data_IF_539627530933
#
_entry.id   IF_539627530933
#
_cell.length_a   1.000
_cell.length_b   1.000
_cell.length_c   1.000
_cell.angle_alpha   90.00
_cell.angle_beta   90.00
_cell.angle_gamma   90.00
#
_symmetry.space_group_name_H-M   'P 1'
#
loop_
_entity.id
_entity.type
_entity.pdbx_description
1 polymer ?
#
# COMPACT_ATOMS: atom_id res chain seq x y z
N UNK A 1 14.68 -4.58 -11.65
CA UNK A 1 14.22 -6.01 -10.86
C UNK A 1 12.87 -6.22 -10.39
N UNK A 2 12.67 -7.61 -9.99
CA UNK A 2 11.58 -7.61 -9.64
C UNK A 2 11.38 -7.46 -7.97
N UNK A 3 10.26 -7.42 -7.30
CA UNK A 3 10.60 -6.72 -5.67
C UNK A 3 9.63 -7.56 -5.43
N UNK A 4 8.54 -8.20 -6.01
CA UNK A 4 7.40 -8.90 -5.50
C UNK A 4 7.02 -9.89 -6.57
N UNK A 5 7.11 -11.50 -6.47
CA UNK A 5 6.90 -12.52 -7.19
C UNK A 5 5.99 -13.39 -7.31
N UNK A 6 4.65 -13.06 -7.57
CA UNK A 6 3.26 -14.37 -7.11
C UNK A 6 3.13 -15.26 -8.48
N UNK A 7 2.82 -16.70 -7.46
CA UNK A 7 2.91 -17.80 -8.46
C UNK A 7 1.77 -18.54 -7.56
N UNK A 8 0.73 -19.21 -8.54
CA UNK A 8 -0.13 -20.05 -8.27
C UNK A 8 -0.95 -19.61 -6.96
N UNK A 9 -0.74 -18.30 -6.37
CA UNK A 9 -1.43 -17.74 -5.15
C UNK A 9 -2.77 -18.05 -4.74
N UNK A 10 -3.22 -19.11 -3.74
CA UNK A 10 -4.54 -19.06 -3.57
C UNK A 10 -4.95 -18.87 -2.12
N UNK A 11 -6.08 -18.57 -1.57
CA UNK A 11 -6.17 -18.01 -0.43
C UNK A 11 -7.74 -18.58 -0.63
N UNK A 12 -7.97 -19.21 1.04
CA UNK A 12 -9.51 -19.94 1.48
C UNK A 12 -9.62 -19.79 2.65
N UNK A 13 -10.51 -19.07 3.30
CA UNK A 13 -11.31 -19.34 4.24
C UNK A 13 -12.13 -19.82 4.75
N UNK A 14 -12.33 -20.78 5.87
CA UNK A 14 -12.72 -21.69 6.73
C UNK A 14 -13.90 -21.09 7.38
N UNK A 15 -15.29 -20.36 7.10
CA UNK A 15 -16.02 -20.04 7.92
C UNK A 15 -17.55 -21.02 8.45
N UNK A 16 -17.49 -21.06 9.34
CA UNK A 16 -18.61 -22.10 9.53
C UNK A 16 -18.79 -23.29 8.98
N UNK A 17 -18.03 -24.40 9.31
CA UNK A 17 -17.20 -25.57 8.54
C UNK A 17 -17.46 -25.14 6.91
N UNK A 18 -17.70 -24.02 5.78
CA UNK A 18 -17.86 -23.83 5.03
C UNK A 18 -16.55 -23.17 4.21
N UNK A 19 -15.96 -23.69 3.04
CA UNK A 19 -14.77 -23.27 2.77
C UNK A 19 -15.14 -21.92 1.25
N UNK A 20 -14.43 -20.80 1.18
CA UNK A 20 -14.61 -19.70 0.73
C UNK A 20 -13.10 -19.39 -0.20
N UNK A 21 -13.30 -19.90 -1.00
CA UNK A 21 -11.93 -19.64 -2.12
C UNK A 21 -11.84 -18.08 -2.42
N UNK A 22 -10.86 -17.06 -1.93
CA UNK A 22 -11.37 -15.70 -2.19
C UNK A 22 -10.22 -15.38 -3.34
N UNK A 23 -8.78 -16.20 -3.03
CA UNK A 23 -8.35 -16.13 -4.44
C UNK A 23 -7.90 -17.35 -5.00
N UNK A 24 -7.79 -17.49 -6.30
CA UNK A 24 -7.52 -18.88 -7.35
C UNK A 24 -6.73 -18.53 -8.06
N UNK A 25 -5.36 -19.33 -7.80
CA UNK A 25 -4.48 -19.46 -9.01
C UNK A 25 -3.74 -18.15 -9.46
N UNK A 26 -3.50 -16.84 -8.46
CA UNK A 26 -3.35 -15.58 -9.10
C UNK A 26 -1.86 -15.23 -8.96
N UNK A 27 -1.49 -14.77 -10.12
CA UNK A 27 0.43 -14.93 -10.90
C UNK A 27 0.14 -13.31 -11.44
N UNK A 28 1.24 -13.02 -10.88
CA UNK A 28 1.82 -11.38 -11.22
C UNK A 28 2.88 -11.36 -10.44
N UNK A 29 3.82 -10.35 -10.75
CA UNK A 29 4.85 -9.63 -10.41
C UNK A 29 4.88 -8.33 -10.54
N UNK A 30 5.94 -7.61 -9.57
CA UNK A 30 6.20 -6.07 -9.65
C UNK A 30 7.28 -5.40 -9.69
N UNK A 31 7.89 -5.23 -10.33
CA UNK A 31 9.26 -4.32 -9.95
C UNK A 31 9.54 -3.21 -9.15
N UNK A 32 10.61 -3.02 -9.20
CA UNK A 32 11.32 -2.07 -8.35
C UNK A 32 11.18 -0.82 -8.75
N UNK A 33 10.14 0.18 -8.06
CA UNK A 33 10.26 1.44 -8.78
C UNK A 33 8.67 1.78 -9.50
N UNK A 34 7.84 0.48 -9.85
CA UNK A 34 6.77 0.27 -9.86
C UNK A 34 5.55 1.28 -8.86
N UNK A 35 4.59 1.55 -9.85
CA UNK A 35 3.24 2.03 -8.79
C UNK A 35 2.24 1.53 -9.10
N UNK A 36 1.62 0.46 -8.54
CA UNK A 36 0.89 -0.86 -9.24
C UNK A 36 -0.58 -0.60 -8.54
N UNK A 37 -1.49 -0.18 -9.20
CA UNK A 37 -3.09 -0.48 -8.94
C UNK A 37 -3.49 -1.63 -8.89
N UNK A 38 -4.58 -2.18 -7.93
CA UNK A 38 -5.28 -3.44 -7.89
C UNK A 38 -6.45 -2.53 -7.48
N UNK A 39 -7.32 -3.41 -9.31
CA UNK A 39 -8.98 -2.86 -9.59
C UNK A 39 -10.09 -3.87 -9.09
N UNK A 40 -10.92 -3.94 -9.15
CA UNK A 40 -12.11 -4.49 -8.83
C UNK A 40 -13.30 -4.47 -8.14
N UNK A 41 -14.63 -4.90 -8.73
CA UNK A 41 -15.55 -5.06 -7.43
C UNK A 41 -15.49 -5.53 -6.22
N UNK A 42 -16.36 -4.54 -5.42
CA UNK A 42 -16.69 -5.37 -3.97
C UNK A 42 -16.49 -6.54 -3.69
N UNK A 43 -15.84 -7.32 -2.80
CA UNK A 43 -15.55 -8.65 -2.27
C UNK A 43 -15.17 -9.73 -3.73
N UNK A 44 -14.35 -9.14 -4.74
CA UNK A 44 -13.13 -9.60 -5.42
C UNK A 44 -12.15 -9.73 -5.08
N UNK A 45 -11.83 -9.74 -4.08
CA UNK A 45 -10.51 -9.91 -2.95
C UNK A 45 -9.08 -9.57 -3.07
N UNK A 46 -9.75 -7.75 -3.38
CA UNK A 46 -8.59 -6.99 -3.63
C UNK A 46 -7.78 -6.89 -2.29
N UNK A 47 -8.08 -6.52 -1.52
CA UNK A 47 -7.73 -6.42 0.02
C UNK A 47 -6.81 -7.66 0.53
N UNK A 48 -7.77 -8.54 0.75
CA UNK A 48 -6.95 -9.90 0.92
C UNK A 48 -5.80 -10.64 -0.39
N UNK A 49 -5.56 -10.13 -1.51
CA UNK A 49 -4.78 -10.06 -2.23
C UNK A 49 -3.50 -9.44 -1.61
N UNK A 50 -4.04 -8.10 -1.28
CA UNK A 50 -2.40 -7.22 -0.49
C UNK A 50 -1.84 -7.88 1.00
N UNK A 51 -3.28 -8.30 1.57
CA UNK A 51 -2.89 -8.72 2.79
C UNK A 51 -2.34 -10.16 2.84
N UNK A 52 -2.26 -10.94 1.80
CA UNK A 52 -1.42 -12.21 1.68
C UNK A 52 -0.26 -12.18 1.38
N UNK A 53 -0.02 -11.02 0.38
CA UNK A 53 1.60 -10.61 -0.60
C UNK A 53 2.02 -9.81 0.23
N UNK A 54 1.70 -9.68 1.40
CA UNK A 54 2.32 -8.60 2.43
C UNK A 54 2.96 -9.29 3.64
N UNK A 55 2.58 -10.69 3.67
CA UNK A 55 2.45 -11.97 4.79
C UNK A 55 1.70 -11.36 5.93
N UNK A 56 0.58 -10.39 5.94
CA UNK A 56 -0.40 -10.02 6.86
C UNK A 56 -1.51 -10.76 6.98
N UNK A 57 -1.46 -12.36 6.06
CA UNK A 57 -2.43 -12.78 5.98
C UNK A 57 -1.85 -14.41 5.32
N UNK A 58 -1.92 -15.20 5.84
CA UNK A 58 -1.42 -16.97 5.39
C UNK A 58 -2.07 -16.93 4.29
N UNK A 59 -0.75 -17.72 3.35
CA UNK A 59 -1.00 -18.25 1.83
C UNK A 59 -1.93 -19.68 2.72
N UNK A 60 -2.44 -19.72 1.37
CA UNK A 60 -3.20 -21.36 1.65
C UNK A 60 -2.19 -22.06 0.97
N UNK A 61 -2.08 -22.07 -0.64
CA UNK A 61 -1.24 -22.50 -1.03
C UNK A 61 -0.45 -21.55 -2.38
N UNK A 62 0.07 -22.10 -2.84
CA UNK A 62 1.30 -21.25 -3.98
C UNK A 62 2.46 -20.62 -3.25
N UNK A 63 2.68 -19.32 -4.21
CA UNK A 63 4.10 -18.54 -3.60
C UNK A 63 3.97 -16.86 -3.58
N UNK A 64 4.59 -16.66 -2.74
CA UNK A 64 5.05 -15.18 -2.88
C UNK A 64 6.59 -15.09 -2.42
N UNK A 65 6.97 -14.40 -3.47
CA UNK A 65 8.44 -13.97 -2.92
C UNK A 65 8.71 -12.87 -3.01
N UNK A 66 9.01 -12.18 -1.96
CA UNK A 66 9.05 -10.55 -1.62
C UNK A 66 10.98 -10.61 -1.17
N UNK A 67 11.62 -9.60 -2.67
CA UNK A 67 12.73 -9.40 -2.42
C UNK A 67 13.60 -10.78 -2.97
N UNK A 68 12.73 -11.96 -3.81
CA UNK A 68 13.70 -13.14 -3.63
C UNK A 68 13.18 -14.18 -2.43
N UNK A 69 12.57 -13.94 -1.26
CA UNK A 69 12.36 -14.60 -0.27
C UNK A 69 11.26 -15.01 -0.26
N UNK A 70 10.77 -16.44 -0.61
CA UNK A 70 9.07 -16.67 -0.54
C UNK A 70 9.01 -16.63 0.94
N UNK A 71 7.81 -16.01 1.23
CA UNK A 71 7.26 -15.33 2.54
C UNK A 71 6.23 -17.08 2.99
N UNK A 72 5.77 -17.49 2.13
CA UNK A 72 4.54 -18.51 2.80
C UNK A 72 5.65 -19.83 3.53
N UNK A 73 7.10 -19.40 3.16
CA UNK A 73 7.85 -20.45 4.12
C UNK A 73 8.24 -19.68 5.29
N UNK A 74 7.85 -18.49 5.94
CA UNK A 74 8.48 -17.77 6.91
C UNK A 74 8.07 -17.92 8.00
N UNK A 75 8.71 -17.99 9.20
CA UNK A 75 8.19 -18.14 10.41
C UNK A 75 7.92 -16.91 10.83
N UNK A 76 6.74 -16.72 11.91
CA UNK A 76 5.92 -15.81 12.38
C UNK A 76 6.57 -14.14 12.72
N UNK A 77 8.04 -14.40 13.32
CA UNK A 77 8.91 -13.44 13.91
C UNK A 77 9.42 -13.41 12.39
N UNK A 78 10.10 -13.74 11.61
CA UNK A 78 10.81 -13.31 10.13
C UNK A 78 10.04 -12.34 9.72
N UNK A 79 8.82 -13.06 9.39
CA UNK A 79 7.39 -12.25 8.66
C UNK A 79 6.82 -10.85 9.38
N UNK A 80 7.54 -10.97 10.66
CA UNK A 80 7.06 -9.26 11.31
C UNK A 80 8.17 -8.59 11.49
N UNK A 81 9.12 -8.99 11.63
CA UNK A 81 10.64 -8.15 11.25
C UNK A 81 10.74 -7.46 9.58
N UNK A 82 10.54 -8.61 9.18
CA UNK A 82 10.57 -8.02 6.96
C UNK A 82 9.12 -7.08 6.77
N UNK A 83 8.29 -7.51 7.64
CA UNK A 83 7.01 -6.30 7.57
C UNK A 83 7.29 -5.19 8.38
N UNK A 84 8.29 -5.18 9.34
CA UNK A 84 8.52 -4.04 10.10
C UNK A 84 9.54 -3.59 9.25
N UNK A 85 10.44 -3.86 8.95
CA UNK A 85 11.49 -3.18 8.09
C UNK A 85 11.85 -2.69 6.75
N UNK A 86 10.93 -3.58 6.03
CA UNK A 86 11.30 -3.35 4.80
C UNK A 86 9.76 -3.27 4.06
N UNK A 87 8.77 -3.03 4.34
CA UNK A 87 7.54 -3.04 4.17
C UNK A 87 6.53 -1.79 4.97
N UNK A 88 6.35 -0.98 3.88
CA UNK A 88 5.28 0.31 4.65
C UNK A 88 4.00 -0.45 4.31
N UNK A 89 2.93 0.42 5.43
CA UNK A 89 1.66 0.39 5.24
C UNK A 89 1.05 1.11 5.44
N UNK A 90 -0.40 1.42 4.44
CA UNK A 90 -0.90 2.45 4.39
C UNK A 90 -2.49 1.89 4.78
N UNK A 91 -3.66 1.99 5.39
CA UNK A 91 -4.99 1.46 5.46
C UNK A 91 -5.89 2.82 5.41
N UNK A 92 -7.18 2.31 4.65
CA UNK A 92 -8.14 2.93 4.89
C UNK A 92 -8.41 3.63 6.47
N UNK A 93 -8.84 2.65 6.93
CA UNK A 93 -8.41 2.61 8.72
C UNK A 93 -7.61 3.20 8.85
N UNK A 94 -6.71 4.73 9.80
CA UNK A 94 -5.30 4.75 9.51
C UNK A 94 -4.74 4.42 10.32
N UNK A 95 -5.61 3.78 11.55
CA UNK A 95 -5.12 2.71 12.93
C UNK A 95 -3.83 3.23 13.24
N UNK A 96 -4.54 4.88 14.43
CA UNK A 96 -3.61 5.45 14.92
C UNK A 96 -3.77 5.08 16.18
N UNK A 97 -2.50 4.70 16.85
CA UNK A 97 -2.82 4.60 18.76
C UNK A 97 -3.21 6.20 19.13
N UNK A 98 -4.38 6.26 20.03
CA UNK A 98 -5.06 7.39 20.46
C UNK A 98 -4.43 8.19 21.50
N UNK A 99 -3.55 7.25 22.55
CA UNK A 99 -2.56 7.47 23.75
C UNK A 99 -1.49 8.06 23.14
N UNK A 100 -0.81 8.39 21.61
CA UNK A 100 0.24 8.89 21.53
C UNK A 100 -0.03 10.12 20.37
N UNK A 101 0.76 11.06 20.33
CA UNK A 101 0.98 11.98 19.55
C UNK A 101 1.09 11.56 17.96
N UNK A 102 0.99 12.39 16.83
CA UNK A 102 1.01 12.25 15.62
C UNK A 102 2.88 12.04 15.64
N UNK A 103 3.20 12.38 16.03
CA UNK A 103 4.72 12.37 15.80
C UNK A 103 5.54 10.59 16.70
N UNK A 104 4.85 10.55 17.77
CA UNK A 104 4.91 9.31 18.75
C UNK A 104 4.48 8.35 17.64
N UNK A 105 3.24 8.41 17.36
CA UNK A 105 2.78 7.27 16.09
C UNK A 105 3.36 7.25 14.95
N UNK A 106 4.24 8.08 14.14
CA UNK A 106 5.19 8.11 13.03
C UNK A 106 6.79 7.12 13.36
N UNK A 107 6.97 7.40 14.61
CA UNK A 107 7.98 6.83 14.99
C UNK A 107 8.19 5.67 15.52
N UNK A 108 6.46 5.02 15.98
CA UNK A 108 6.73 3.56 16.62
C UNK A 108 7.23 2.51 16.08
N UNK A 109 7.27 2.39 14.65
CA UNK A 109 7.60 1.08 13.70
C UNK A 109 9.16 1.47 13.80
N UNK A 110 9.63 2.14 13.69
CA UNK A 110 11.57 2.45 14.20
C UNK A 110 11.55 1.95 15.66
N UNK A 111 11.15 2.54 16.38
CA UNK A 111 11.25 2.31 18.16
C UNK A 111 11.57 0.96 18.22
N UNK A 112 10.10 0.02 17.61
CA UNK A 112 10.05 -1.22 17.56
C UNK A 112 11.19 -2.45 17.11
N UNK A 113 11.69 -1.91 15.77
CA UNK A 113 12.87 -2.11 14.98
C UNK A 113 14.17 -2.52 15.96
N UNK A 114 14.23 -3.78 15.49
CA UNK A 114 15.78 -4.78 15.89
C UNK A 114 17.23 -3.88 15.72
N UNK A 115 17.15 -2.03 14.69
CA UNK A 115 18.18 -1.61 14.08
C UNK A 115 18.78 -0.91 15.62
N UNK A 116 19.93 -0.75 15.64
CA UNK A 116 20.88 -0.15 16.84
C UNK A 116 20.88 1.75 16.27
N UNK A 117 19.92 2.01 16.13
CA UNK A 117 19.55 3.53 15.97
C UNK A 117 19.28 4.25 17.26
N UNK A 118 19.53 5.34 17.76
CA UNK A 118 19.21 6.33 18.70
C UNK A 118 18.18 6.65 18.72
N UNK A 119 17.03 6.99 19.60
CA UNK A 119 16.03 7.69 19.60
C UNK A 119 16.14 8.95 19.20
N UNK A 120 17.13 9.67 19.24
CA UNK A 120 17.63 11.45 18.45
C UNK A 120 17.58 10.74 17.21
N UNK A 121 18.12 10.23 16.31
CA UNK A 121 18.07 9.69 15.09
C UNK A 121 16.79 8.99 14.55
N UNK A 122 16.25 8.22 14.78
CA UNK A 122 14.75 8.43 14.69
C UNK A 122 13.43 9.26 14.76
N UNK A 123 14.05 10.24 15.72
CA UNK A 123 13.20 11.59 15.89
C UNK A 123 13.34 12.54 14.95
N UNK A 124 14.79 12.88 14.23
CA UNK A 124 15.00 13.47 13.64
C UNK A 124 14.73 12.84 12.06
N UNK A 125 14.75 11.55 11.66
CA UNK A 125 14.15 11.69 10.17
C UNK A 125 12.70 11.38 10.56
N UNK A 126 11.86 11.10 11.63
CA UNK A 126 10.54 11.08 11.82
C UNK A 126 10.17 12.81 11.25
N UNK A 127 11.00 13.61 12.27
CA UNK A 127 10.55 15.37 11.98
C UNK A 127 10.85 15.75 9.90
N UNK A 128 11.95 14.87 9.87
CA UNK A 128 12.22 15.44 8.07
C UNK A 128 10.75 15.12 7.32
N UNK A 129 10.33 13.88 7.84
CA UNK A 129 9.41 12.80 6.78
C UNK A 129 8.06 14.31 7.11
N UNK A 130 7.97 14.40 8.38
CA UNK A 130 6.53 15.64 8.69
C UNK A 130 7.23 16.82 7.78
N UNK A 131 8.33 17.21 7.56
CA UNK A 131 8.59 18.36 7.05
C UNK A 131 8.14 18.12 5.89
N UNK A 132 8.38 17.25 5.08
CA UNK A 132 8.78 16.92 3.49
C UNK A 132 6.88 16.73 3.06
N UNK A 133 6.62 15.84 4.02
CA UNK A 133 4.68 16.00 3.75
C UNK A 133 4.09 17.13 4.47
N UNK A 134 4.94 18.00 4.77
CA UNK A 134 4.25 19.43 5.37
C UNK A 134 2.84 19.20 6.47
N UNK A 135 3.36 18.83 7.17
CA UNK A 135 3.03 18.17 8.39
C UNK A 135 3.40 18.89 10.27
N UNK A 136 4.81 18.85 9.77
CA UNK A 136 5.33 18.96 10.94
C UNK A 136 4.77 20.12 11.99
N UNK A 137 4.16 20.89 12.20
CA UNK A 137 3.36 21.79 13.01
C UNK A 137 2.40 20.66 13.73
N UNK A 138 1.77 20.06 13.50
CA UNK A 138 1.00 18.96 14.05
C UNK A 138 1.52 17.69 14.83
N UNK A 139 2.75 18.07 14.94
CA UNK A 139 3.72 16.74 15.81
C UNK A 139 3.23 16.40 16.89
N UNK A 140 2.85 17.42 18.01
CA UNK A 140 2.98 17.01 19.30
C UNK A 140 1.01 17.06 19.33
N UNK A 141 0.25 17.03 18.59
CA UNK A 141 -0.67 16.72 18.52
C UNK A 141 -1.23 15.61 18.71
N UNK A 142 -2.40 15.51 19.49
CA UNK A 142 -3.65 14.24 19.59
C UNK A 142 -4.12 14.23 18.59
N UNK A 143 -4.16 12.65 18.00
CA UNK A 143 -4.93 12.35 16.45
C UNK A 143 -6.08 12.99 16.22
N UNK A 144 -6.46 13.21 17.94
CA UNK A 144 -7.95 13.75 17.50
C UNK A 144 -8.01 15.01 17.25
N UNK A 145 -7.26 15.79 17.27
CA UNK A 145 -7.03 17.54 17.09
C UNK A 145 -6.51 17.68 15.32
N UNK A 146 -6.98 16.63 14.30
CA UNK A 146 -5.52 16.97 13.46
C UNK A 146 -7.29 16.67 12.20
N UNK A 147 -6.77 17.14 11.16
CA UNK A 147 -7.47 16.74 10.04
C UNK A 147 -7.48 15.32 9.58
N UNK A 148 -8.35 14.98 8.81
CA UNK A 148 -8.23 13.15 8.07
C UNK A 148 -7.21 13.87 7.00
N UNK A 149 -6.95 14.76 6.16
CA UNK A 149 -5.73 14.47 5.08
C UNK A 149 -4.69 15.03 6.01
N UNK A 150 -4.17 15.70 7.05
CA UNK A 150 -3.09 15.93 7.57
C UNK A 150 -2.55 14.16 8.10
N UNK A 151 -3.86 13.40 8.74
CA UNK A 151 -3.52 12.02 9.52
C UNK A 151 -3.11 11.15 8.60
N UNK A 152 -3.91 11.19 7.89
CA UNK A 152 -3.52 10.29 6.24
C UNK A 152 -2.31 10.56 5.68
N UNK A 153 -1.35 11.88 5.70
CA UNK A 153 0.21 12.02 5.79
C UNK A 153 0.84 11.45 6.64
N UNK A 154 0.26 12.10 7.61
CA UNK A 154 1.06 10.84 9.18
C UNK A 154 1.13 9.25 8.95
N UNK A 155 0.31 8.87 8.39
CA UNK A 155 0.03 7.26 8.01
C UNK A 155 1.11 7.30 6.90
N UNK A 156 1.57 8.04 5.98
CA UNK A 156 2.29 8.00 5.00
C UNK A 156 3.36 8.24 5.40
N UNK A 157 3.93 9.01 6.57
CA UNK A 157 5.31 9.34 7.20
C UNK A 157 5.91 7.88 7.90
N UNK A 158 4.31 7.56 9.09
CA UNK A 158 4.79 6.03 9.23
C UNK A 158 5.70 5.22 8.75
N UNK A 159 4.36 4.75 7.45
CA UNK A 159 5.12 3.29 6.44
C UNK A 159 6.43 4.08 6.20
N UNK A 160 6.80 5.31 5.69
CA UNK A 160 8.08 5.26 5.43
C UNK A 160 8.99 5.22 6.43
N UNK A 161 9.11 5.33 7.62
CA UNK A 161 10.03 5.68 8.92
C UNK A 161 10.94 4.81 8.73
N UNK A 162 10.97 3.41 8.50
CA UNK A 162 12.51 2.64 8.14
C UNK A 162 12.94 2.26 6.97
N UNK A 163 12.40 3.32 6.10
CA UNK A 163 12.78 3.00 4.23
C UNK A 163 12.51 1.91 3.99
N UNK A 164 11.05 1.61 3.60
CA UNK A 164 10.42 0.17 3.25
C UNK A 164 10.87 0.23 1.77
N UNK A 165 11.50 -1.05 1.28
CA UNK A 165 11.34 -1.23 0.02
C UNK A 165 10.34 -1.18 -1.13
N UNK A 166 9.26 -1.39 -0.05
CA UNK A 166 7.80 -1.42 -1.24
C UNK A 166 6.89 -0.78 -0.05
N UNK A 167 5.61 -0.23 0.04
CA UNK A 167 4.26 0.06 0.23
C UNK A 167 3.58 -0.22 0.11
N UNK A 168 2.72 -1.17 0.88
CA UNK A 168 0.98 -1.61 0.61
C UNK A 168 -0.20 -0.52 0.93
N UNK A 169 -0.44 -0.37 0.33
CA UNK A 169 -1.28 1.02 0.50
C UNK A 169 -3.58 0.11 0.28
N UNK A 170 -3.92 -0.27 1.48
CA UNK A 170 -5.35 -0.61 1.33
C UNK A 170 -6.31 0.83 1.55
N UNK A 171 -6.82 0.83 0.37
CA UNK A 171 -7.80 2.20 -0.15
C UNK A 171 -7.15 3.67 0.37
N UNK A 172 -5.70 3.96 0.04
CA UNK A 172 -4.85 5.36 1.25
C UNK A 172 -6.10 6.30 0.88
N UNK A 173 -6.99 6.85 -0.08
CA UNK A 173 -7.72 7.90 -0.16
C UNK A 173 -9.21 7.25 0.27
N UNK A 174 -9.93 6.51 0.60
CA UNK A 174 -11.00 6.23 0.91
C UNK A 174 -11.86 6.41 2.08
N UNK A 175 -11.43 7.55 2.90
CA UNK A 175 -11.61 8.03 3.85
C UNK A 175 -11.96 9.87 3.76
N UNK A 176 -11.12 10.19 2.45
CA UNK A 176 -10.78 11.72 2.54
C UNK A 176 -11.86 12.01 1.35
N UNK A 177 -12.10 13.44 1.55
CA UNK A 177 -12.71 14.44 0.65
C UNK A 177 -11.54 14.44 -0.23
N UNK A 178 -12.42 15.30 -1.56
CA UNK A 178 -11.76 14.84 -3.00
C UNK A 178 -10.27 15.67 -3.26
N UNK A 179 -9.85 16.72 -2.53
CA UNK A 179 -8.85 17.85 -1.88
C UNK A 179 -7.96 17.24 -1.65
N UNK A 180 -8.21 16.70 -0.23
CA UNK A 180 -7.17 15.66 0.44
C UNK A 180 -6.68 14.60 -0.27
N UNK A 181 -7.35 13.97 -1.57
CA UNK A 181 -7.37 12.39 -1.56
C UNK A 181 -5.84 12.93 -2.52
N UNK A 182 -6.34 14.41 -3.77
CA UNK A 182 -5.29 14.65 -4.28
C UNK A 182 -3.97 14.59 -3.88
N UNK A 183 -3.48 15.89 -2.73
CA UNK A 183 -2.68 15.93 -2.30
C UNK A 183 -2.46 14.44 -1.69
N UNK A 184 -2.73 13.21 -1.32
CA UNK A 184 -2.07 12.00 -0.45
C UNK A 184 -1.75 11.47 -2.13
N UNK A 185 -2.36 11.53 -2.75
CA UNK A 185 -1.73 10.55 -4.25
C UNK A 185 -0.77 11.44 -4.76
N UNK A 186 -0.78 13.05 -4.79
CA UNK A 186 0.63 13.78 -4.97
C UNK A 186 2.08 13.21 -5.00
N UNK A 187 2.00 13.01 -2.80
CA UNK A 187 3.20 12.75 -1.95
C UNK A 187 3.40 11.41 -2.80
N UNK A 188 2.38 10.06 -2.50
CA UNK A 188 2.66 8.99 -2.81
C UNK A 188 3.46 8.69 -4.80
N UNK A 189 3.01 9.90 -5.37
CA UNK A 189 3.54 9.77 -6.44
C UNK A 189 5.17 10.13 -6.62
N UNK A 190 5.50 11.25 -5.73
CA UNK A 190 6.62 12.09 -5.40
C UNK A 190 7.79 10.66 -4.80
N UNK A 191 7.15 10.15 -3.83
CA UNK A 191 7.98 8.87 -3.07
C UNK A 191 8.42 7.64 -4.17
N UNK A 192 7.14 7.52 -5.15
CA UNK A 192 7.28 6.95 -6.38
C UNK A 192 8.53 7.23 -7.10
N UNK A 193 8.56 8.22 -7.61
CA UNK A 193 9.38 9.17 -8.47
C UNK A 193 10.87 9.16 -7.94
N UNK A 194 10.94 9.11 -6.51
CA UNK A 194 12.08 8.63 -5.69
C UNK A 194 12.88 7.74 -5.90
N UNK A 195 11.77 6.40 -5.97
CA UNK A 195 12.36 4.94 -6.19
C UNK A 195 11.16 3.73 -5.63
N UNK A 196 10.48 4.65 -4.54
CA UNK A 196 9.59 3.45 -3.59
C UNK A 196 8.55 2.81 -4.19
N UNK A 197 8.66 1.61 -4.18
CA UNK A 197 7.61 0.53 -5.23
C UNK A 197 6.40 0.56 -4.23
N UNK A 198 5.34 0.77 -5.01
CA UNK A 198 3.87 0.77 -4.45
C UNK A 198 2.72 -0.10 -5.03
N UNK A 199 2.30 -0.87 -3.95
CA UNK A 199 1.06 -1.69 -4.63
C UNK A 199 -0.14 -1.30 -3.83
N UNK A 200 -1.16 -0.59 -4.34
CA UNK A 200 -2.43 0.08 -3.93
C UNK A 200 -3.33 -0.86 -4.61
N UNK A 201 -4.61 -0.74 -3.48
CA UNK A 201 -6.25 -1.74 -3.64
C UNK A 201 -6.77 -0.13 -3.83
N UNK A 202 -7.34 0.49 -4.68
CA UNK A 202 -8.69 1.37 -4.96
C UNK A 202 -9.61 0.99 -5.85
N UNK A 203 -11.11 1.40 -5.58
CA UNK A 203 -11.91 1.39 -6.27
C UNK A 203 -11.75 2.81 -7.49
N UNK A 204 -10.96 3.56 -7.32
CA UNK A 204 -11.27 5.44 -7.76
C UNK A 204 -10.74 5.18 -8.78
N UNK A 205 -11.40 5.21 -9.99
CA UNK A 205 -9.87 5.38 -11.36
C UNK A 205 -9.24 6.62 -11.50
N UNK A 206 -9.86 7.69 -10.95
CA UNK A 206 -8.91 8.80 -10.72
C UNK A 206 -7.59 8.62 -10.12
N UNK A 207 -7.74 7.91 -8.92
CA UNK A 207 -6.22 7.26 -7.94
C UNK A 207 -5.55 6.33 -9.35
N UNK A 208 -6.15 5.28 -9.23
CA UNK A 208 -5.52 4.23 -10.32
C UNK A 208 -4.69 4.69 -11.22
N UNK A 209 -5.51 6.04 -12.09
CA UNK A 209 -5.05 6.47 -13.13
C UNK A 209 -3.49 6.96 -13.06
N UNK A 210 -3.01 7.33 -11.56
CA UNK A 210 -1.58 8.08 -11.27
C UNK A 210 -0.90 6.99 -11.44
N UNK A 211 -1.43 5.45 -11.72
CA UNK A 211 -0.15 4.75 -11.18
C UNK A 211 0.43 4.61 -12.72
N UNK A 212 1.62 3.21 -12.65
CA UNK A 212 2.22 2.89 -13.92
C UNK A 212 1.71 1.97 -14.57
N UNK A 213 0.73 0.72 -13.94
CA UNK A 213 0.21 -0.40 -14.34
C UNK A 213 -0.96 -0.59 -13.26
N UNK A 214 -2.01 -1.36 -13.93
CA UNK A 214 -3.93 -1.16 -13.44
C UNK A 214 -3.55 -2.94 -13.48
N UNK A 215 -3.51 -3.95 -12.60
CA UNK A 215 -4.36 -4.96 -12.26
C UNK A 215 -5.62 -5.17 -12.08
N UNK A 216 -6.74 -5.83 -12.58
CA UNK A 216 -8.00 -6.23 -12.50
C UNK A 216 -8.23 -7.56 -12.34
N UNK A 217 -8.84 -7.44 -10.95
CA UNK A 217 -9.19 -8.64 -10.30
C UNK A 217 -10.93 -9.04 -9.96
N UNK A 218 -11.29 -10.08 -10.32
CA UNK A 218 -13.13 -10.48 -10.13
C UNK A 218 -12.91 -11.65 -9.77
N UNK A 219 -13.86 -12.09 -8.64
CA UNK A 219 -14.10 -13.37 -7.96
C UNK A 219 -12.80 -14.32 -8.15
N UNK A 220 -11.41 -13.59 -7.41
CA UNK A 220 -10.49 -13.57 -7.14
C UNK A 220 -9.45 -14.29 -8.04
N UNK A 221 -9.45 -13.66 -8.96
CA UNK A 221 -8.41 -13.91 -10.29
C UNK A 221 -8.15 -13.01 -10.90
N UNK A 222 -7.23 -12.28 -11.35
CA UNK A 222 -6.86 -11.14 -12.15
C UNK A 222 -7.26 -11.33 -13.43
N UNK A 223 -8.03 -10.95 -14.29
CA UNK A 223 -8.47 -10.93 -15.51
C UNK A 223 -7.67 -10.28 -16.78
N UNK A 224 -7.06 -9.00 -16.32
CA UNK A 224 -6.21 -8.45 -17.12
C UNK A 224 -5.52 -7.30 -16.13
N UNK A 225 -4.43 -7.22 -17.06
CA UNK A 225 -3.52 -5.77 -17.32
C UNK A 225 -3.18 -5.23 -18.06
N UNK A 226 -3.70 -3.48 -16.98
CA UNK A 226 -3.51 -2.45 -18.27
C UNK A 226 -2.36 -1.27 -17.87
N UNK A 227 -1.02 -1.24 -18.55
CA UNK A 227 0.05 -0.60 -18.39
C UNK A 227 -0.18 1.01 -19.18
N UNK A 228 -0.26 1.45 -18.15
CA UNK A 228 -0.01 2.97 -18.28
C UNK A 228 0.84 3.99 -18.60
N UNK A 229 2.40 3.27 -18.16
CA UNK A 229 3.54 4.18 -17.79
C UNK A 229 3.34 5.18 -16.83
N UNK A 230 4.70 5.52 -16.86
CA UNK A 230 5.03 6.62 -16.26
C UNK A 230 4.03 8.02 -16.11
N UNK A 231 3.52 8.76 -14.61
CA UNK A 231 2.82 9.76 -14.73
C UNK A 231 3.58 10.94 -14.78
N UNK A 232 4.10 11.96 -15.76
CA UNK A 232 4.77 12.97 -16.19
C UNK A 232 4.41 13.94 -15.23
N UNK A 233 2.91 14.35 -15.62
CA UNK A 233 2.28 15.41 -14.85
C UNK A 233 0.97 15.36 -14.83
N UNK A 234 0.28 15.98 -14.12
CA UNK A 234 -1.48 16.48 -13.65
C UNK A 234 -2.07 16.40 -14.73
N UNK A 235 -1.51 16.92 -16.02
CA UNK A 235 -2.36 17.56 -17.06
C UNK A 235 -2.65 15.97 -18.00
N UNK A 236 -1.60 15.24 -18.11
CA UNK A 236 -1.97 13.76 -18.68
C UNK A 236 -2.97 12.98 -17.79
N UNK A 237 -3.51 13.31 -16.68
CA UNK A 237 -4.60 12.10 -15.90
C UNK A 237 -5.83 11.76 -16.14
N UNK A 238 -6.30 13.50 -16.80
CA UNK A 238 -7.77 13.05 -17.47
C UNK A 238 -7.51 12.42 -18.62
N UNK A 239 -6.35 12.11 -19.90
CA UNK A 239 -6.27 11.35 -20.56
C UNK A 239 -6.43 10.04 -19.98
N UNK A 240 -5.47 9.66 -18.92
CA UNK A 240 -5.02 8.48 -18.33
C UNK A 240 -6.53 7.87 -17.96
N UNK A 241 -7.21 8.57 -16.95
CA UNK A 241 -8.20 8.23 -16.43
C UNK A 241 -9.41 7.98 -17.88
N UNK A 242 -9.94 8.21 -19.11
CA UNK A 242 -10.57 7.79 -20.46
C UNK A 242 -10.29 6.76 -20.98
N UNK A 243 -8.67 6.55 -21.21
CA UNK A 243 -8.33 5.23 -21.52
C UNK A 243 -8.80 4.25 -20.41
N UNK A 244 -8.01 4.16 -19.51
CA UNK A 244 -8.31 3.02 -18.12
C UNK A 244 -10.35 2.96 -17.76
N UNK A 245 -10.71 4.16 -17.96
CA UNK A 245 -12.42 3.81 -18.09
C UNK A 245 -12.78 3.12 -18.96
N UNK A 246 -12.34 3.34 -20.10
CA UNK A 246 -12.89 2.46 -21.45
C UNK A 246 -12.27 1.05 -21.67
N UNK A 247 -11.08 0.84 -21.04
CA UNK A 247 -10.51 -0.33 -20.83
C UNK A 247 -11.40 -1.46 -19.67
N UNK A 248 -11.43 -0.94 -18.57
CA UNK A 248 -12.35 -1.07 -17.20
C UNK A 248 -13.80 -1.38 -17.72
N UNK A 249 -14.29 -0.76 -18.84
CA UNK A 249 -16.00 -0.71 -19.43
C UNK A 249 -15.73 -2.04 -20.35
N UNK A 250 -14.80 -2.39 -20.76
CA UNK A 250 -14.46 -4.13 -22.00
C UNK A 250 -13.95 -4.76 -20.95
N UNK A 251 -13.62 -5.27 -19.54
CA UNK A 251 -13.44 -5.96 -18.91
C UNK A 251 -14.71 -6.30 -17.64
N UNK A 252 -15.55 -5.47 -18.19
CA UNK A 252 -17.28 -5.44 -17.41
C UNK A 252 -17.29 -4.90 -16.19
N UNK A 253 -16.49 -3.91 -15.89
CA UNK A 253 -16.08 -2.50 -15.01
C UNK A 253 -17.86 -2.23 -14.53
#
# INVERSE_FOLDING_TARGET
MKILEVKDLCKTYIVNKRQNNVLKNVNFSIDEGEMVAVMGPSGSGKSTLLYTVSGMDAITSGEAAFCGKNIAQMGQKELADLRLDDMGFIFQQMYMLKNLTVQDNIILPAVQSGKQESRKEILERGQELMRKLGIIEIADNDINEVSGGQLQRACICRSMINNPKMIFADEPTGALNRASSGEVMEELAKLNAEGTTIMMVTHDVKVAARCTRVMYIVDGNIKGEYTLGRCESNSQIRERERALNNWLMEMGW
#
